data_IF_903301587901
#
_entry.id   IF_903301587901
#
_cell.length_a   1.000
_cell.length_b   1.000
_cell.length_c   1.000
_cell.angle_alpha   90.00
_cell.angle_beta   90.00
_cell.angle_gamma   90.00
#
_symmetry.space_group_name_H-M   'P 1'
#
loop_
_entity.id
_entity.type
_entity.pdbx_description
1 polymer ?
#
# COMPACT_ATOMS: atom_id res chain seq x y z
N UNK A 1 -8.48 -10.51 11.31
CA UNK A 1 -6.90 -10.33 11.60
C UNK A 1 -7.11 -10.30 10.25
N UNK A 2 -5.92 -9.49 9.60
CA UNK A 2 -5.44 -9.65 8.13
C UNK A 2 -4.33 -9.96 7.66
N UNK A 3 -4.55 -10.61 6.37
CA UNK A 3 -2.91 -10.79 5.92
C UNK A 3 -2.38 -10.30 4.85
N UNK A 4 -1.43 -10.47 5.19
CA UNK A 4 0.11 -9.01 4.23
C UNK A 4 -0.08 -10.14 2.51
N UNK A 5 -0.60 -9.06 1.73
CA UNK A 5 -0.43 -9.70 0.21
C UNK A 5 0.90 -10.05 0.19
N UNK A 6 2.00 -9.11 0.48
CA UNK A 6 3.57 -9.13 -0.21
C UNK A 6 3.59 -10.44 0.42
N UNK A 7 3.19 -10.42 1.85
CA UNK A 7 4.32 -11.55 2.93
C UNK A 7 3.64 -13.10 3.00
N UNK A 8 2.59 -13.12 2.84
CA UNK A 8 1.78 -14.03 2.92
C UNK A 8 0.84 -15.02 1.92
N UNK A 9 0.57 -14.05 1.12
CA UNK A 9 -0.25 -14.89 -0.29
C UNK A 9 0.60 -14.79 -1.34
N UNK A 10 0.62 -16.99 -1.72
CA UNK A 10 1.21 -17.50 -2.98
C UNK A 10 1.15 -16.18 -4.21
N UNK A 11 2.51 -15.86 -4.81
CA UNK A 11 2.32 -14.98 -5.82
C UNK A 11 2.39 -13.15 -5.80
N UNK A 12 2.30 -12.51 -4.13
CA UNK A 12 2.35 -11.82 -3.54
C UNK A 12 3.76 -11.13 -3.47
N UNK A 13 4.19 -10.08 -3.63
CA UNK A 13 4.81 -9.14 -3.84
C UNK A 13 5.02 -7.79 -2.86
N UNK A 14 5.97 -6.73 -3.00
CA UNK A 14 5.95 -6.08 -2.59
C UNK A 14 5.78 -4.61 -3.66
N UNK A 15 4.96 -3.14 -3.65
CA UNK A 15 5.25 -2.61 -4.47
C UNK A 15 6.24 -1.90 -4.68
N UNK A 16 6.82 -2.05 -5.48
CA UNK A 16 7.97 -1.32 -6.64
C UNK A 16 7.71 -0.25 -7.13
N UNK A 17 8.40 1.24 -7.27
CA UNK A 17 8.54 2.12 -8.03
C UNK A 17 9.93 2.56 -9.00
N UNK A 18 9.57 3.54 -10.20
CA UNK A 18 10.89 3.84 -10.99
C UNK A 18 10.75 3.12 -12.47
N UNK A 19 12.08 3.69 -13.01
CA UNK A 19 11.81 2.82 -13.81
C UNK A 19 12.63 0.96 -13.83
N UNK A 20 12.42 0.16 -14.50
CA UNK A 20 12.79 -1.11 -14.32
C UNK A 20 14.23 -1.74 -15.33
N UNK A 21 14.56 -0.61 -15.92
CA UNK A 21 16.08 -0.23 -16.74
C UNK A 21 16.79 -0.12 -15.64
N UNK A 22 16.54 0.99 -14.62
CA UNK A 22 17.64 1.52 -13.47
C UNK A 22 18.00 0.37 -12.44
N UNK A 23 19.41 0.49 -11.98
CA UNK A 23 19.72 -0.12 -10.84
C UNK A 23 18.81 -0.10 -9.81
N UNK A 24 18.90 -1.63 -8.98
CA UNK A 24 17.54 -1.83 -8.17
C UNK A 24 17.29 -0.74 -6.99
N UNK A 25 18.74 -0.01 -6.73
CA UNK A 25 18.69 1.18 -5.80
C UNK A 25 17.86 2.59 -5.69
N UNK A 26 18.19 2.92 -7.40
CA UNK A 26 17.90 3.75 -7.95
C UNK A 26 16.45 5.06 -7.58
N UNK A 27 15.67 3.89 -7.40
CA UNK A 27 14.13 4.88 -7.32
C UNK A 27 14.31 5.10 -5.59
N UNK A 28 15.08 3.98 -4.96
CA UNK A 28 15.08 4.09 -3.65
C UNK A 28 15.25 5.74 -3.02
N UNK A 29 16.64 6.18 -3.76
CA UNK A 29 17.43 7.12 -3.23
C UNK A 29 16.73 8.35 -3.63
N UNK A 30 16.20 8.25 -5.17
CA UNK A 30 15.19 9.38 -5.74
C UNK A 30 13.90 9.52 -5.13
N UNK A 31 13.63 8.58 -4.27
CA UNK A 31 12.31 8.99 -3.47
C UNK A 31 12.20 9.60 -2.43
N UNK A 32 13.61 9.38 -1.65
CA UNK A 32 14.18 9.90 -0.36
C UNK A 32 14.15 11.37 -0.66
N UNK A 33 15.17 11.75 -1.88
CA UNK A 33 15.47 12.91 -2.59
C UNK A 33 13.92 13.89 -2.71
N UNK A 34 13.17 12.92 -3.61
CA UNK A 34 11.66 13.57 -3.31
C UNK A 34 10.76 14.26 -2.15
N UNK A 35 10.71 12.97 -1.04
CA UNK A 35 10.63 13.22 0.23
C UNK A 35 10.76 14.69 0.62
N UNK A 36 12.16 14.89 0.88
CA UNK A 36 12.91 15.61 1.49
C UNK A 36 12.79 17.24 1.28
N UNK A 37 12.20 17.37 -0.49
CA UNK A 37 12.23 18.44 -1.08
C UNK A 37 10.53 18.64 -1.39
N UNK A 38 9.43 17.87 -0.53
CA UNK A 38 8.03 17.68 -0.68
C UNK A 38 7.75 18.37 0.35
N UNK A 39 6.98 18.71 0.43
CA UNK A 39 5.90 19.17 1.93
C UNK A 39 4.87 17.99 2.16
N UNK A 40 4.38 17.74 1.07
CA UNK A 40 3.44 16.53 1.02
C UNK A 40 3.05 15.73 0.04
N UNK A 41 2.48 14.42 0.30
CA UNK A 41 2.46 13.26 -0.80
C UNK A 41 1.40 12.61 -0.53
N UNK A 42 0.77 12.40 -1.90
CA UNK A 42 -0.53 11.40 -1.89
C UNK A 42 -0.40 10.50 -2.82
N UNK A 43 -1.14 9.43 -2.50
CA UNK A 43 -1.38 8.15 -3.65
C UNK A 43 -2.76 7.32 -3.21
N UNK A 44 -2.83 7.03 -4.85
CA UNK A 44 -4.38 6.84 -4.91
C UNK A 44 -3.84 5.06 -5.24
N UNK A 45 -5.15 4.06 -4.08
CA UNK A 45 -4.58 2.81 -4.56
C UNK A 45 -6.29 2.17 -4.61
N UNK A 46 -6.21 1.59 -5.36
CA UNK A 46 -7.58 0.49 -6.17
C UNK A 46 -7.81 -0.93 -5.98
N UNK A 47 -9.00 -0.99 -4.74
CA UNK A 47 -9.08 -2.52 -4.45
C UNK A 47 -9.91 -3.52 -5.08
N UNK A 48 -9.85 -4.08 -6.08
CA UNK A 48 -10.77 -4.69 -7.09
C UNK A 48 -11.48 -5.90 -6.45
N UNK A 49 -12.50 -6.17 -6.19
CA UNK A 49 -12.71 -7.33 -5.05
C UNK A 49 -14.31 -7.78 -5.83
N UNK A 50 -14.55 -9.40 -5.37
CA UNK A 50 -15.50 -10.15 -5.81
C UNK A 50 -15.88 -10.68 -4.07
N UNK A 51 -17.30 -10.44 -3.95
CA UNK A 51 -17.40 -11.00 -2.35
C UNK A 51 -16.16 -10.46 -1.30
N UNK A 52 -15.75 -9.44 -1.18
CA UNK A 52 -14.79 -9.20 -0.02
C UNK A 52 -14.67 -7.44 0.11
N UNK A 53 -15.23 -6.99 1.41
CA UNK A 53 -15.57 -6.04 1.83
C UNK A 53 -13.84 -5.68 2.10
N UNK A 54 -13.98 -3.83 1.46
CA UNK A 54 -12.35 -3.18 1.23
C UNK A 54 -12.36 -1.85 2.17
N UNK A 55 -13.81 -1.63 3.10
CA UNK A 55 -13.72 -0.41 3.87
C UNK A 55 -14.83 -0.71 4.40
N UNK A 56 -16.05 -0.17 4.47
CA UNK A 56 -17.63 -0.04 4.76
C UNK A 56 -18.28 -1.76 4.85
N UNK A 57 -18.25 -2.17 6.01
CA UNK A 57 -19.54 -3.45 6.35
C UNK A 57 -20.69 -2.81 6.15
N UNK A 58 -21.44 -3.05 4.84
CA UNK A 58 -22.90 -2.51 5.01
C UNK A 58 -23.50 -3.03 5.78
N UNK A 59 -23.54 -3.76 5.92
CA UNK A 59 -24.61 -5.19 6.64
C UNK A 59 -24.30 -4.73 8.51
N UNK A 60 -22.84 -4.44 9.24
CA UNK A 60 -22.48 -3.73 10.18
C UNK A 60 -22.76 -2.86 10.48
N UNK A 61 -22.61 -1.76 9.31
CA UNK A 61 -22.70 -0.49 9.19
C UNK A 61 -21.47 0.14 10.29
N UNK A 62 -20.29 -0.63 9.85
CA UNK A 62 -19.09 -0.25 10.74
C UNK A 62 -17.97 -0.47 9.67
N UNK A 63 -16.44 -0.41 9.97
CA UNK A 63 -15.27 -0.32 9.68
C UNK A 63 -14.00 -1.62 9.79
N UNK A 64 -14.46 -2.47 10.45
CA UNK A 64 -14.08 -3.63 11.27
C UNK A 64 -13.26 -4.25 10.27
N UNK A 65 -13.89 -4.35 9.23
CA UNK A 65 -13.54 -5.01 8.11
C UNK A 65 -12.79 -4.77 7.02
N UNK A 66 -12.19 -3.16 7.03
CA UNK A 66 -11.78 -2.14 6.43
C UNK A 66 -9.90 -3.09 6.24
N UNK A 67 -9.79 -2.59 4.98
CA UNK A 67 -7.72 -2.93 4.64
C UNK A 67 -7.18 -2.58 5.24
N UNK A 68 -5.60 -2.77 5.48
CA UNK A 68 -4.81 -2.08 5.82
C UNK A 68 -3.71 -1.66 4.37
N UNK A 69 -3.25 -0.60 4.47
CA UNK A 69 -2.02 -0.43 3.94
C UNK A 69 -0.57 -0.29 4.33
N UNK A 70 0.40 -1.12 3.94
CA UNK A 70 1.77 -0.55 4.76
C UNK A 70 2.27 0.52 3.91
N UNK A 71 2.47 1.52 4.34
CA UNK A 71 3.74 2.74 4.05
C UNK A 71 4.56 2.36 4.38
N UNK A 72 6.20 3.19 3.64
CA UNK A 72 7.56 2.67 3.44
C UNK A 72 8.05 3.11 4.75
N UNK A 73 7.75 3.47 5.78
CA UNK A 73 8.58 4.08 6.97
C UNK A 73 8.10 2.48 7.97
N UNK A 74 6.86 1.64 7.89
CA UNK A 74 6.74 0.91 8.69
C UNK A 74 5.46 0.97 9.25
N UNK A 75 5.02 2.30 9.21
CA UNK A 75 3.43 2.59 9.53
C UNK A 75 2.40 2.49 8.54
N UNK A 76 1.13 1.37 9.44
CA UNK A 76 0.34 1.03 8.53
C UNK A 76 -0.42 1.77 8.53
N UNK A 77 -1.31 2.44 7.61
CA UNK A 77 -2.66 3.03 7.24
C UNK A 77 -3.93 2.38 7.66
N UNK A 78 -4.80 2.95 8.26
CA UNK A 78 -5.48 2.42 8.91
C UNK A 78 -7.26 3.38 8.86
N UNK A 79 -8.85 2.98 8.09
CA UNK A 79 -9.92 3.48 8.25
C UNK A 79 -10.13 4.01 9.59
#
# INVERSE_FOLDING_TARGET
KHVWFAETINGGFHFSYGDEDLAPNTANIQMTFLRLLSTEGSQNVTYHCKNSIAYMDEEMGNLKKAILIQGSNDVEIRA
#
